data_IF_696240840151
#
_entry.id   IF_696240840151
#
_cell.length_a   1.000
_cell.length_b   1.000
_cell.length_c   1.000
_cell.angle_alpha   90.00
_cell.angle_beta   90.00
_cell.angle_gamma   90.00
#
_symmetry.space_group_name_H-M   'P 1'
#
loop_
_entity.id
_entity.type
_entity.pdbx_description
1 polymer ?
#
# COMPACT_ATOMS: atom_id res chain seq x y z
N UNK A 1 -2.11 10.15 9.44
CA UNK A 1 -2.69 8.87 9.19
C UNK A 1 -2.34 7.92 8.25
N UNK A 2 -2.57 6.88 8.23
CA UNK A 2 -2.46 5.61 7.46
C UNK A 2 -3.01 5.26 6.95
N UNK A 3 -2.82 4.95 5.21
CA UNK A 3 -2.90 4.57 3.63
C UNK A 3 -2.29 3.18 3.64
N UNK A 4 -3.24 2.60 3.60
CA UNK A 4 -3.07 1.27 3.27
C UNK A 4 -3.44 0.76 2.10
N UNK A 5 -2.87 -0.39 0.96
CA UNK A 5 -3.04 -0.68 -0.62
C UNK A 5 -3.15 -2.08 -0.49
N UNK A 6 -3.78 -2.89 -0.09
CA UNK A 6 -4.11 -3.80 0.29
C UNK A 6 -4.17 -5.41 -0.77
N UNK A 7 -3.50 -6.31 -0.72
CA UNK A 7 -3.98 -7.77 -1.22
C UNK A 7 -5.33 -8.05 -1.08
N UNK A 8 -5.90 -8.76 -2.16
CA UNK A 8 -6.96 -9.43 -2.46
C UNK A 8 -7.57 -10.25 -3.62
N UNK A 9 -7.65 -11.37 -3.15
CA UNK A 9 -7.74 -12.16 -3.81
C UNK A 9 -8.39 -12.70 -5.12
N UNK A 10 -9.20 -11.23 -5.48
CA UNK A 10 -10.10 -11.35 -6.33
C UNK A 10 -8.91 -10.29 -7.59
N UNK A 11 -8.09 -9.96 -7.09
CA UNK A 11 -7.74 -9.00 -8.03
C UNK A 11 -6.22 -9.90 -8.67
N UNK A 12 -6.17 -9.10 -10.29
CA UNK A 12 -5.15 -9.47 -10.40
C UNK A 12 -4.26 -10.04 -10.02
N UNK A 13 -3.57 -11.57 -10.16
CA UNK A 13 -2.08 -11.98 -9.40
C UNK A 13 -2.35 -12.14 -8.06
N UNK A 14 -3.57 -11.80 -7.61
CA UNK A 14 -4.09 -11.39 -6.09
C UNK A 14 -3.01 -10.28 -5.38
N UNK A 15 -2.86 -9.50 -5.98
CA UNK A 15 -1.96 -8.37 -5.95
C UNK A 15 -2.96 -6.77 -5.25
N UNK A 16 -2.65 -5.97 -5.15
CA UNK A 16 -3.43 -4.80 -4.50
C UNK A 16 -4.13 -3.82 -5.48
N UNK A 17 -3.70 -4.26 -6.49
CA UNK A 17 -4.27 -3.40 -8.05
C UNK A 17 -4.91 -3.83 -8.95
N UNK A 18 -5.46 -3.05 -9.71
CA UNK A 18 -6.58 -3.76 -10.76
C UNK A 18 -6.00 -3.90 -12.02
N UNK A 19 -4.32 -3.05 -12.35
CA UNK A 19 -4.14 -3.53 -13.30
C UNK A 19 -3.70 -5.02 -13.71
N UNK A 20 -3.05 -5.04 -15.14
CA UNK A 20 -2.74 -6.46 -15.86
C UNK A 20 -1.38 -7.14 -14.89
N UNK A 21 -0.85 -6.72 -14.47
CA UNK A 21 0.31 -7.54 -13.38
C UNK A 21 0.14 -7.25 -12.00
N UNK A 22 -1.51 -6.70 -11.73
CA UNK A 22 -2.04 -6.30 -10.05
C UNK A 22 -1.36 -5.13 -9.52
N UNK A 23 -0.81 -4.48 -10.03
CA UNK A 23 0.00 -3.13 -9.82
C UNK A 23 -1.16 -1.98 -10.09
N UNK A 24 -1.21 -0.68 -8.84
CA UNK A 24 -1.87 0.67 -8.90
C UNK A 24 -0.83 1.61 -8.95
N UNK A 25 -1.26 2.83 -8.63
CA UNK A 25 -0.83 4.09 -8.51
C UNK A 25 -1.51 4.75 -8.46
N UNK A 26 -0.85 6.13 -7.43
CA UNK A 26 -1.78 6.96 -7.02
C UNK A 26 -0.57 8.19 -7.21
N UNK A 27 -1.99 9.56 -8.08
CA UNK A 27 -1.19 10.60 -8.00
C UNK A 27 -1.40 11.44 -6.72
N UNK A 28 -2.21 11.61 -6.01
CA UNK A 28 -2.38 12.58 -4.44
C UNK A 28 -3.29 11.42 -3.56
N UNK A 29 -2.91 11.91 -2.75
CA UNK A 29 -4.08 12.04 -1.44
C UNK A 29 -4.16 13.42 -0.98
N UNK A 30 -5.56 13.40 -0.53
CA UNK A 30 -6.39 14.69 0.34
C UNK A 30 -6.66 14.50 1.63
N UNK A 31 -6.65 14.72 2.53
CA UNK A 31 -7.46 15.08 3.70
C UNK A 31 -8.11 16.45 3.77
N UNK A 32 -9.66 16.19 3.57
CA UNK A 32 -10.37 17.29 3.78
C UNK A 32 -10.73 16.96 5.10
N UNK A 33 -11.02 18.33 6.17
CA UNK A 33 -12.76 18.31 7.12
C UNK A 33 -13.47 19.15 7.27
N UNK A 34 -14.79 18.89 7.64
CA UNK A 34 -15.83 19.54 7.78
C UNK A 34 -16.46 19.62 9.04
N UNK A 35 -16.48 20.81 10.09
CA UNK A 35 -16.73 20.92 11.53
C UNK A 35 -18.42 20.65 11.22
N UNK A 36 -19.06 20.38 12.25
CA UNK A 36 -20.26 20.34 12.28
C UNK A 36 -21.13 21.87 11.88
N UNK A 37 -22.07 21.70 11.29
CA UNK A 37 -22.45 23.13 10.90
C UNK A 37 -21.75 24.03 10.18
N UNK A 38 -20.77 23.76 9.57
CA UNK A 38 -19.86 24.24 8.69
C UNK A 38 -20.97 23.68 7.33
N UNK A 39 -20.41 24.29 6.48
CA UNK A 39 -21.02 23.57 4.97
C UNK A 39 -19.88 23.92 3.95
N UNK A 40 -18.56 24.44 4.72
CA UNK A 40 -17.51 24.14 3.50
C UNK A 40 -16.47 23.20 4.36
N UNK A 41 -15.46 22.28 3.31
CA UNK A 41 -14.57 21.48 3.34
C UNK A 41 -12.92 22.22 3.70
N UNK A 42 -12.43 22.01 4.82
CA UNK A 42 -10.93 22.68 4.37
C UNK A 42 -9.91 21.82 4.21
N UNK A 43 -8.83 21.78 3.67
CA UNK A 43 -7.84 20.49 2.90
C UNK A 43 -7.30 20.65 4.42
N UNK A 44 -6.62 19.60 5.40
CA UNK A 44 -5.73 19.70 6.25
C UNK A 44 -4.30 19.68 5.85
N UNK A 45 -3.36 19.99 5.70
CA UNK A 45 -1.81 20.24 5.52
C UNK A 45 -1.08 18.48 5.70
N UNK A 46 -0.57 18.20 4.92
CA UNK A 46 0.18 16.96 4.99
C UNK A 46 1.56 17.91 4.61
N UNK A 47 2.33 16.69 6.01
CA UNK A 47 3.55 17.77 5.78
C UNK A 47 5.01 16.42 5.88
N UNK A 48 4.64 15.46 6.15
CA UNK A 48 5.34 14.27 5.58
C UNK A 48 4.71 12.97 5.85
N UNK A 49 5.86 11.95 4.80
CA UNK A 49 4.77 10.78 4.37
C UNK A 49 6.26 9.89 4.44
N UNK A 50 5.63 8.66 4.93
CA UNK A 50 6.88 7.68 4.93
C UNK A 50 5.92 6.18 4.48
N UNK A 51 6.86 5.38 3.30
CA UNK A 51 6.19 3.92 3.79
C UNK A 51 7.16 3.12 3.31
N UNK A 52 6.38 2.02 3.43
CA UNK A 52 7.39 0.30 3.61
C UNK A 52 8.19 0.45 2.35
N UNK A 53 8.18 0.33 1.64
CA UNK A 53 9.03 0.57 -0.12
C UNK A 53 9.38 1.18 -0.66
N UNK A 54 10.36 2.21 -1.20
CA UNK A 54 10.53 3.31 -1.48
C UNK A 54 11.15 2.80 -3.38
N UNK A 55 9.84 2.89 -4.28
CA UNK A 55 10.17 2.26 -5.31
C UNK A 55 11.33 3.61 -6.19
N UNK A 56 12.39 3.16 -6.93
CA UNK A 56 13.08 4.20 -8.17
C UNK A 56 12.24 4.56 -8.69
N UNK A 57 12.57 6.09 -8.98
CA UNK A 57 11.50 6.69 -10.20
C UNK A 57 12.10 6.27 -11.34
N UNK A 58 10.52 6.31 -12.45
CA UNK A 58 10.52 6.21 -13.32
C UNK A 58 10.09 6.79 -14.47
N UNK A 59 10.70 6.98 -15.06
CA UNK A 59 10.07 7.91 -16.27
C UNK A 59 8.95 6.78 -17.08
N UNK A 60 7.77 7.50 -17.57
CA UNK A 60 6.74 7.18 -18.53
C UNK A 60 6.38 8.48 -19.23
N UNK A 61 5.42 8.06 -20.49
CA UNK A 61 5.20 9.06 -21.30
C UNK A 61 6.09 9.85 -21.95
N UNK A 62 7.74 9.24 -22.01
CA UNK A 62 8.33 10.27 -22.98
C UNK A 62 8.92 11.26 -21.72
N UNK A 63 8.95 11.16 -20.41
CA UNK A 63 9.19 11.87 -18.93
C UNK A 63 7.80 12.78 -19.02
N UNK A 64 6.98 12.84 -19.23
CA UNK A 64 5.63 13.57 -19.01
C UNK A 64 5.14 13.38 -17.88
N UNK A 65 5.31 11.60 -16.70
CA UNK A 65 4.73 11.35 -16.03
C UNK A 65 6.24 10.59 -15.43
N UNK A 66 6.17 10.53 -13.77
CA UNK A 66 7.18 9.94 -13.56
C UNK A 66 6.57 9.08 -11.88
N UNK A 67 6.82 7.84 -12.28
CA UNK A 67 6.57 6.66 -11.66
C UNK A 67 7.25 6.60 -10.13
N UNK A 68 7.13 6.63 -8.84
CA UNK A 68 8.04 6.19 -7.81
C UNK A 68 7.86 6.73 -6.20
N UNK A 69 8.67 7.05 -5.61
CA UNK A 69 8.26 7.24 -4.41
C UNK A 69 7.14 7.77 -3.50
N UNK A 70 7.04 7.40 -2.55
CA UNK A 70 5.79 7.47 -1.41
C UNK A 70 5.98 9.16 -1.46
N UNK A 71 6.85 10.05 -1.40
CA UNK A 71 6.76 11.43 -1.79
C UNK A 71 5.96 12.25 -2.45
N UNK A 72 5.79 11.39 -3.64
CA UNK A 72 5.15 12.03 -4.93
C UNK A 72 3.35 12.05 -4.27
N UNK A 73 3.00 10.80 -3.21
CA UNK A 73 1.89 10.70 -2.91
C UNK A 73 1.13 12.46 -2.40
N UNK A 74 2.13 13.34 -1.77
CA UNK A 74 1.73 14.51 -0.99
C UNK A 74 2.54 16.31 -1.99
N UNK A 75 3.18 15.56 -2.98
CA UNK A 75 4.06 16.86 -3.94
C UNK A 75 2.94 17.76 -4.42
N UNK A 76 1.42 17.71 -4.72
CA UNK A 76 0.79 18.67 -5.48
C UNK A 76 0.66 18.80 -6.98
N UNK A 77 1.38 17.51 -7.70
CA UNK A 77 2.05 17.59 -9.08
C UNK A 77 1.06 16.47 -9.32
N UNK A 78 0.38 16.89 -10.55
CA UNK A 78 0.08 15.88 -11.38
C UNK A 78 0.96 15.30 -12.59
N UNK A 79 2.22 15.62 -12.40
CA UNK A 79 3.18 14.48 -13.37
C UNK A 79 3.97 13.61 -12.79
N UNK A 80 3.49 13.55 -11.64
CA UNK A 80 4.06 12.15 -10.31
C UNK A 80 3.18 11.54 -9.93
N UNK A 81 3.27 9.70 -9.28
CA UNK A 81 2.56 8.77 -9.09
C UNK A 81 3.38 8.15 -7.76
N UNK A 82 2.89 7.66 -6.85
CA UNK A 82 3.43 6.77 -6.17
C UNK A 82 3.19 5.21 -6.43
N UNK A 83 3.72 4.31 -6.42
CA UNK A 83 3.81 3.31 -6.67
C UNK A 83 4.62 2.26 -5.95
N UNK A 84 4.46 0.92 -5.61
CA UNK A 84 5.94 0.02 -4.91
C UNK A 84 5.73 -1.06 -5.91
N UNK A 85 6.40 -1.00 -7.07
CA UNK A 85 6.45 -2.51 -7.67
C UNK A 85 7.92 -3.05 -7.04
N UNK A 86 7.74 -3.84 -6.47
CA UNK A 86 9.28 -4.73 -6.21
C UNK A 86 9.65 -5.74 -7.26
N UNK A 87 9.42 -5.52 -8.39
CA UNK A 87 9.44 -5.93 -9.34
C UNK A 87 8.82 -7.66 -9.24
N UNK A 88 9.12 -8.53 -10.68
CA UNK A 88 8.36 -9.81 -10.67
C UNK A 88 8.83 -10.96 -9.67
N UNK A 89 7.56 -11.22 -9.19
CA UNK A 89 7.28 -12.41 -8.05
C UNK A 89 6.93 -11.64 -6.43
N UNK A 90 7.57 -9.96 -6.82
CA UNK A 90 7.48 -9.66 -5.25
C UNK A 90 6.00 -8.39 -5.26
N UNK A 91 6.16 -7.73 -6.42
CA UNK A 91 5.13 -6.35 -6.67
C UNK A 91 3.88 -7.06 -6.41
N UNK A 92 3.17 -8.02 -5.75
CA UNK A 92 1.83 -8.31 -5.55
C UNK A 92 1.88 -8.55 -4.14
N UNK A 93 2.49 -7.57 -3.53
CA UNK A 93 2.24 -7.75 -2.01
C UNK A 93 1.78 -6.45 -1.61
N UNK A 94 1.42 -6.16 -0.28
CA UNK A 94 0.41 -5.36 0.25
C UNK A 94 1.59 -3.93 0.68
N UNK A 95 0.97 -2.50 0.99
CA UNK A 95 1.91 -1.71 0.84
C UNK A 95 1.13 -0.19 1.96
N UNK A 96 2.07 0.13 2.39
CA UNK A 96 1.65 1.34 3.28
C UNK A 96 2.52 2.40 3.26
N UNK A 97 1.24 3.73 3.09
CA UNK A 97 1.64 5.22 3.11
C UNK A 97 1.44 5.47 5.05
N UNK A 98 2.71 6.32 5.58
CA UNK A 98 2.35 6.91 6.84
C UNK A 98 2.05 8.63 6.64
N UNK A 99 0.89 9.34 6.93
CA UNK A 99 1.51 10.75 6.96
C UNK A 99 1.07 11.39 8.21
N UNK A 100 2.04 12.15 8.21
CA UNK A 100 2.08 13.45 9.32
C UNK A 100 0.99 14.52 8.52
N UNK A 101 0.18 15.04 9.68
CA UNK A 101 0.07 17.00 9.16
C UNK A 101 0.82 17.44 9.86
N UNK A 102 0.40 18.29 9.58
CA UNK A 102 1.47 19.75 10.10
C UNK A 102 1.07 20.01 11.52
N UNK A 103 -0.20 19.79 11.85
CA UNK A 103 -0.68 19.66 13.98
C UNK A 103 -1.51 18.37 14.00
N UNK A 104 -1.33 18.37 14.83
CA UNK A 104 -2.75 17.27 15.53
C UNK A 104 -4.26 18.24 14.74
N UNK A 105 -5.12 17.35 14.61
CA UNK A 105 -6.57 17.32 14.22
C UNK A 105 -7.53 17.93 15.55
N UNK A 106 -7.54 18.86 15.94
CA UNK A 106 -8.02 19.11 17.26
C UNK A 106 -9.12 19.51 16.83
N UNK A 107 -10.39 18.90 16.21
CA UNK A 107 -11.37 18.99 15.72
C UNK A 107 -12.89 18.66 16.97
N UNK A 108 -13.88 19.75 17.02
CA UNK A 108 -15.32 19.08 17.68
C UNK A 108 -15.69 17.81 17.10
N UNK A 109 -16.07 17.24 18.13
CA UNK A 109 -17.19 16.09 18.02
C UNK A 109 -18.36 16.09 16.83
N UNK A 110 -18.55 15.09 15.64
CA UNK A 110 -19.27 15.09 14.86
C UNK A 110 -18.64 15.56 13.41
N UNK A 111 -17.31 16.38 13.51
CA UNK A 111 -16.74 16.62 12.22
C UNK A 111 -16.67 15.27 11.34
N UNK A 112 -16.56 15.81 10.20
CA UNK A 112 -16.68 14.89 8.89
C UNK A 112 -15.17 14.73 8.48
N UNK A 113 -14.53 13.54 8.32
CA UNK A 113 -13.51 13.27 7.22
C UNK A 113 -13.86 12.81 5.80
N UNK A 114 -12.84 13.27 4.71
CA UNK A 114 -12.65 12.89 3.23
C UNK A 114 -11.60 13.15 2.99
N UNK A 115 -11.48 11.51 3.11
CA UNK A 115 -10.18 11.27 1.82
C UNK A 115 -10.68 11.43 0.62
N UNK A 116 -9.53 12.22 0.08
CA UNK A 116 -9.51 12.11 -1.22
C UNK A 116 -8.24 11.10 -2.55
N UNK A 117 -8.52 10.46 -3.01
CA UNK A 117 -7.48 9.80 -3.78
C UNK A 117 -7.42 9.88 -5.10
N UNK A 118 -6.47 10.54 -5.44
CA UNK A 118 -6.59 10.89 -7.27
C UNK A 118 -5.47 9.78 -7.51
N UNK A 119 -6.03 8.52 -8.65
CA UNK A 119 -5.50 7.14 -8.84
C UNK A 119 -5.47 7.76 -10.36
N UNK A 120 -4.08 6.62 -10.77
CA UNK A 120 -3.77 6.75 -12.01
C UNK A 120 -4.63 4.93 -12.38
N UNK A 121 -3.95 3.95 -12.01
CA UNK A 121 -4.17 2.88 -12.11
C UNK A 121 -4.54 2.56 -10.80
N UNK A 122 -5.73 2.06 -10.85
CA UNK A 122 -6.70 1.71 -9.02
C UNK A 122 -6.35 1.00 -8.74
N UNK A 123 -6.03 1.10 -7.02
CA UNK A 123 -5.80 0.20 -5.88
C UNK A 123 -7.18 -0.49 -5.87
N UNK A 124 -7.60 -1.98 -5.44
CA UNK A 124 -8.51 -2.67 -5.65
C UNK A 124 -8.98 -2.96 -3.97
N UNK A 125 -8.22 -3.01 -3.34
CA UNK A 125 -8.95 -2.83 -1.40
C UNK A 125 -7.63 -1.49 -0.45
N UNK A 126 -8.29 -0.30 -0.36
CA UNK A 126 -7.79 0.12 0.78
C UNK A 126 -8.31 0.83 2.09
N UNK A 127 -7.62 0.53 2.71
CA UNK A 127 -7.70 0.94 4.38
C UNK A 127 -7.35 1.87 4.81
N UNK A 128 -8.23 3.09 5.05
CA UNK A 128 -7.73 4.19 6.25
C UNK A 128 -7.43 4.17 7.38
N UNK A 129 -6.91 4.70 8.24
CA UNK A 129 -7.05 4.69 9.40
C UNK A 129 -5.82 6.06 10.09
N UNK A 130 -6.56 6.28 11.13
CA UNK A 130 -6.28 7.37 12.16
C UNK A 130 -5.30 7.08 13.16
N UNK A 131 -4.62 7.68 13.68
CA UNK A 131 -3.64 7.76 14.75
C UNK A 131 -3.51 8.98 15.74
N UNK A 132 -3.20 8.57 17.49
CA UNK A 132 -3.06 9.57 17.64
C UNK A 132 -1.38 9.38 18.49
N UNK A 133 -0.51 8.83 17.62
CA UNK A 133 0.83 9.16 17.65
C UNK A 133 1.56 10.06 17.33
N UNK A 134 1.88 10.67 18.49
CA UNK A 134 3.21 12.21 17.83
C UNK A 134 3.73 12.27 16.95
N UNK A 135 4.49 10.88 16.36
CA UNK A 135 5.60 10.73 15.17
C UNK A 135 5.28 9.37 14.30
N UNK A 136 4.14 9.39 13.83
CA UNK A 136 3.70 8.30 13.11
C UNK A 136 4.43 7.86 11.75
N UNK A 137 5.05 6.57 11.57
CA UNK A 137 6.35 6.30 10.61
C UNK A 137 5.98 5.04 10.20
N UNK A 138 5.59 4.46 8.73
CA UNK A 138 6.17 3.36 8.34
C UNK A 138 7.25 2.76 8.52
N UNK A 139 7.65 1.43 8.78
CA UNK A 139 8.29 1.11 9.29
C UNK A 139 9.23 0.31 7.90
N UNK A 140 10.40 0.38 7.24
CA UNK A 140 10.96 -0.18 6.26
C UNK A 140 11.30 -1.96 6.15
N UNK A 141 9.84 -2.03 6.51
CA UNK A 141 9.71 -3.82 5.84
C UNK A 141 8.61 -4.12 5.43
N UNK A 142 8.81 -5.49 4.92
CA UNK A 142 7.19 -5.93 4.11
C UNK A 142 6.26 -5.93 4.53
N UNK A 143 5.32 -4.75 4.41
CA UNK A 143 3.96 -4.67 4.90
C UNK A 143 3.17 -5.51 5.16
N UNK A 144 3.33 -6.73 4.68
CA UNK A 144 2.48 -8.25 4.59
C UNK A 144 3.49 -9.12 6.27
N UNK A 145 4.39 -8.87 6.16
CA UNK A 145 5.30 -8.99 7.72
C UNK A 145 4.67 -8.08 8.82
N UNK A 146 4.27 -6.67 8.59
CA UNK A 146 3.55 -5.87 9.97
C UNK A 146 2.19 -6.81 9.79
N UNK A 147 0.78 -6.80 9.15
CA UNK A 147 0.10 -7.36 9.45
C UNK A 147 0.31 -8.73 9.84
N UNK A 148 1.29 -9.66 9.70
CA UNK A 148 1.04 -11.06 10.17
C UNK A 148 1.76 -10.91 11.74
N UNK A 149 2.34 -9.85 11.94
CA UNK A 149 2.83 -9.44 13.57
C UNK A 149 1.27 -8.98 14.50
N UNK A 150 0.48 -8.16 13.57
CA UNK A 150 -1.14 -7.86 14.43
C UNK A 150 -1.66 -9.16 14.60
N UNK A 151 -1.28 -10.86 13.87
CA UNK A 151 -2.40 -11.72 14.21
C UNK A 151 -1.28 -12.46 15.35
N UNK A 152 -2.15 -13.06 16.37
CA UNK A 152 -2.06 -13.84 17.53
C UNK A 152 -1.03 -14.73 17.02
N UNK A 153 0.19 -15.25 17.48
CA UNK A 153 0.86 -16.62 17.24
C UNK A 153 -0.03 -17.68 17.05
N UNK A 154 -0.73 -18.64 17.90
CA UNK A 154 -1.77 -19.56 17.51
C UNK A 154 -2.53 -19.17 16.21
N UNK A 155 -2.85 -18.33 15.99
CA UNK A 155 -3.84 -17.88 14.59
C UNK A 155 -3.37 -17.69 13.34
N UNK A 156 -1.67 -17.63 13.21
CA UNK A 156 -1.03 -17.48 12.43
C UNK A 156 -0.94 -18.44 11.30
N UNK A 157 -0.74 -18.02 10.12
CA UNK A 157 -1.06 -19.08 8.76
C UNK A 157 0.49 -18.90 8.36
N UNK A 158 0.61 -20.10 7.49
CA UNK A 158 1.99 -20.58 7.18
C UNK A 158 2.97 -19.32 6.22
N UNK A 159 2.19 -18.58 5.20
CA UNK A 159 2.02 -17.44 4.56
C UNK A 159 2.51 -16.35 5.34
N UNK A 160 1.68 -15.93 6.51
CA UNK A 160 2.09 -14.92 7.77
C UNK A 160 3.36 -15.35 8.46
N UNK A 161 3.69 -16.36 9.30
CA UNK A 161 4.74 -16.88 9.63
C UNK A 161 6.36 -16.83 8.28
N UNK A 162 6.35 -16.95 7.67
CA UNK A 162 6.97 -16.75 5.66
C UNK A 162 7.52 -14.94 5.82
N UNK A 163 6.38 -14.60 6.50
CA UNK A 163 6.73 -13.03 5.93
C UNK A 163 7.21 -12.63 6.94
N UNK A 164 6.78 -12.58 8.63
CA UNK A 164 7.45 -12.60 9.49
C UNK A 164 8.99 -13.31 9.49
N UNK A 165 9.52 -14.39 9.48
CA UNK A 165 10.90 -15.00 9.34
C UNK A 165 11.38 -13.91 8.33
N UNK A 166 11.01 -13.75 6.70
CA UNK A 166 11.37 -12.78 5.69
C UNK A 166 11.71 -11.71 6.78
N UNK A 167 11.13 -10.88 7.11
CA UNK A 167 11.26 -9.62 8.09
C UNK A 167 12.80 -10.00 8.87
N UNK A 168 12.38 -11.12 9.93
CA UNK A 168 13.28 -11.06 10.95
C UNK A 168 15.14 -11.24 10.00
N UNK A 169 14.94 -11.74 9.08
CA UNK A 169 16.30 -12.34 8.66
C UNK A 169 17.00 -11.00 7.58
N UNK A 170 16.15 -10.53 7.04
CA UNK A 170 16.29 -8.65 6.66
C UNK A 170 16.74 -7.79 8.17
N UNK A 171 16.04 -8.49 9.30
CA UNK A 171 16.75 -7.33 10.19
C UNK A 171 18.05 -7.43 10.67
N UNK A 172 18.60 -8.82 10.47
CA UNK A 172 19.86 -9.41 10.98
C UNK A 172 20.74 -8.85 10.56
N UNK A 173 22.14 -8.30 10.68
CA UNK A 173 22.75 -8.15 9.97
C UNK A 173 23.97 -8.64 9.80
N UNK A 174 24.32 -10.09 10.89
CA UNK A 174 25.52 -11.07 10.08
C UNK A 174 24.37 -12.12 9.06
N UNK A 175 23.07 -12.35 8.42
CA UNK A 175 22.56 -12.89 7.56
C UNK A 175 22.53 -11.86 6.15
N UNK A 176 23.47 -10.60 5.97
CA UNK A 176 23.63 -9.73 4.70
C UNK A 176 23.92 -10.96 3.81
N UNK A 177 24.82 -11.91 3.68
CA UNK A 177 24.85 -12.66 2.62
C UNK A 177 24.27 -13.56 2.13
N UNK A 178 23.02 -14.51 3.02
CA UNK A 178 22.39 -15.01 2.09
C UNK A 178 21.38 -14.24 1.88
N UNK A 179 21.05 -12.83 2.60
CA UNK A 179 20.01 -11.89 2.16
C UNK A 179 20.25 -11.75 0.55
N UNK A 180 21.39 -11.43 0.22
CA UNK A 180 22.17 -11.10 -0.97
C UNK A 180 21.97 -12.20 -2.06
N UNK A 181 22.16 -13.62 -1.82
CA UNK A 181 22.49 -14.86 -2.75
C UNK A 181 20.38 -14.90 -2.92
N UNK A 182 19.56 -14.82 -1.73
CA UNK A 182 18.13 -15.05 -2.12
C UNK A 182 17.44 -13.59 -3.04
N UNK A 183 18.46 -12.33 -2.90
CA UNK A 183 18.25 -11.35 -3.38
C UNK A 183 18.54 -11.76 -5.21
N UNK A 184 19.45 -12.46 -5.64
CA UNK A 184 20.27 -12.92 -6.53
C UNK A 184 19.36 -13.95 -7.44
N UNK A 185 18.50 -14.79 -6.76
CA UNK A 185 18.03 -16.03 -7.01
C UNK A 185 16.66 -15.01 -7.57
N UNK A 186 16.27 -14.29 -6.96
CA UNK A 186 15.02 -13.20 -7.13
C UNK A 186 15.41 -12.84 -8.60
N UNK A 187 16.66 -12.32 -9.01
CA UNK A 187 16.70 -11.38 -9.74
C UNK A 187 16.67 -12.28 -11.03
N UNK A 188 16.32 -13.45 -11.12
CA UNK A 188 16.22 -14.59 -11.91
C UNK A 188 14.84 -14.92 -12.23
N UNK A 189 14.26 -14.32 -11.49
CA UNK A 189 12.74 -14.85 -11.64
C UNK A 189 12.04 -14.67 -13.07
N UNK A 190 11.25 -15.63 -13.61
CA UNK A 190 10.55 -15.35 -14.84
C UNK A 190 9.46 -14.39 -14.87
N UNK A 191 9.71 -13.28 -15.59
CA UNK A 191 8.53 -12.66 -16.11
C UNK A 191 7.83 -14.01 -17.51
N UNK A 192 6.19 -13.31 -16.81
CA UNK A 192 5.38 -14.49 -17.33
C UNK A 192 4.72 -14.16 -18.56
N UNK A 193 5.09 -14.33 -19.82
CA UNK A 193 4.67 -13.38 -20.80
C UNK A 193 2.84 -13.46 -21.01
N UNK A 194 2.42 -14.74 -20.74
CA UNK A 194 1.18 -14.56 -20.23
C UNK A 194 0.67 -14.82 -18.79
N UNK A 195 -0.59 -14.08 -18.48
CA UNK A 195 -1.04 -14.80 -17.89
C UNK A 195 -2.53 -15.77 -17.82
N UNK A 196 -2.37 -16.95 -16.64
CA UNK A 196 -3.33 -17.99 -16.69
C UNK A 196 -4.15 -18.03 -16.06
N UNK A 197 -5.66 -17.90 -16.38
CA UNK A 197 -6.38 -17.63 -15.28
C UNK A 197 -6.89 -19.22 -14.30
N UNK A 198 -6.68 -19.01 -12.76
CA UNK A 198 -6.50 -20.32 -12.36
C UNK A 198 -7.94 -19.93 -11.54
N UNK A 199 -9.48 -20.77 -11.57
CA UNK A 199 -10.53 -20.94 -10.67
C UNK A 199 -10.24 -21.04 -9.33
N UNK A 200 -10.00 -19.98 -8.20
CA UNK A 200 -10.58 -20.22 -6.99
C UNK A 200 -11.74 -20.02 -6.37
N UNK A 201 -12.09 -20.75 -5.46
CA UNK A 201 -13.14 -20.76 -4.76
C UNK A 201 -13.21 -19.23 -4.09
N UNK A 202 -13.73 -18.19 -3.79
CA UNK A 202 -14.22 -17.01 -3.22
C UNK A 202 -14.34 -17.36 -2.12
N UNK A 203 -13.42 -16.85 -0.91
CA UNK A 203 -13.81 -16.57 0.57
C UNK A 203 -14.62 -16.58 0.68
N UNK A 204 -15.48 -17.17 1.78
CA UNK A 204 -16.99 -16.75 2.17
C UNK A 204 -17.29 -15.94 2.89
N UNK A 205 -16.47 -14.51 3.43
CA UNK A 205 -16.83 -13.65 3.88
C UNK A 205 -16.71 -12.93 2.83
N UNK A 206 -16.25 -12.79 1.32
CA UNK A 206 -16.13 -12.01 0.64
C UNK A 206 -17.12 -12.32 -0.83
N UNK A 207 -18.06 -13.15 -0.62
CA UNK A 207 -19.02 -13.82 -1.33
C UNK A 207 -19.91 -12.73 -1.61
N UNK A 208 -20.58 -12.66 -2.97
CA UNK A 208 -21.45 -11.91 -3.28
C UNK A 208 -23.02 -12.17 -3.13
N UNK A 209 -23.76 -11.80 -2.34
CA UNK A 209 -25.50 -12.18 -2.32
C UNK A 209 -25.77 -11.67 -3.63
N UNK A 210 -26.31 -12.94 -4.36
CA UNK A 210 -26.82 -12.87 -5.26
C UNK A 210 -28.67 -12.41 -5.43
N UNK A 211 -28.70 -10.91 -5.47
CA UNK A 211 -29.66 -10.64 -5.70
C UNK A 211 -30.80 -11.17 -6.87
N UNK A 212 -31.90 -12.40 -6.79
CA UNK A 212 -32.52 -12.23 -7.73
C UNK A 212 -33.64 -10.94 -8.34
N UNK A 213 -33.57 -10.82 -9.36
CA UNK A 213 -34.91 -9.82 -9.72
C UNK A 213 -36.10 -10.30 -9.81
#
# INVERSE_FOLDING_TARGET
MRLEVLTLGDLPFGGPGRDGLGLWSIREIELLIQPPGNTQWSKVKLTSVTADFEQKEEELDKGKTKKGPVAFLIDGSDATLWSADRGPGLRNSSSVAVIAFESPLEVPAGTQAKVVLRMNSMPGCVRCSLTRDAGPKALPVDYDAFQAACVTAESRSAAQQAALFSAWRLSVAELAEINQQIAQHWSQYPAAETSVLHLKEREPALARHTHLL
#
